data_IF_722241492515
#
_entry.id   IF_722241492515
#
_cell.length_a   1.000
_cell.length_b   1.000
_cell.length_c   1.000
_cell.angle_alpha   90.00
_cell.angle_beta   90.00
_cell.angle_gamma   90.00
#
_symmetry.space_group_name_H-M   'P 1'
#
loop_
_entity.id
_entity.type
_entity.pdbx_description
1 polymer ?
#
# COMPACT_ATOMS: atom_id res chain seq x y z
N UNK A 1 58.98 53.44 38.56
CA UNK A 1 57.62 53.77 37.85
C UNK A 1 57.45 52.21 37.29
N UNK A 2 56.68 50.92 37.50
CA UNK A 2 57.16 49.65 36.83
C UNK A 2 55.64 50.02 36.25
N UNK A 3 55.66 49.73 34.83
CA UNK A 3 55.15 49.53 33.38
C UNK A 3 54.51 48.02 33.84
N UNK A 4 53.22 47.32 34.50
CA UNK A 4 52.60 46.72 34.10
C UNK A 4 51.86 46.39 32.58
N UNK A 5 52.65 45.27 31.19
CA UNK A 5 51.91 45.42 30.51
C UNK A 5 50.97 43.61 30.72
N UNK A 6 49.66 44.47 30.46
CA UNK A 6 48.57 43.54 30.70
C UNK A 6 48.43 42.96 29.24
N UNK A 7 48.59 41.57 28.99
CA UNK A 7 48.13 40.88 27.45
C UNK A 7 47.01 39.92 27.62
N UNK A 8 46.47 40.72 26.48
CA UNK A 8 44.55 40.64 26.95
C UNK A 8 44.83 39.40 25.77
N UNK A 9 45.01 37.63 26.29
CA UNK A 9 44.56 36.71 24.85
C UNK A 9 43.39 36.65 24.36
N UNK A 10 43.28 37.28 23.12
CA UNK A 10 41.45 36.81 22.70
C UNK A 10 41.81 35.43 22.43
N UNK A 11 41.01 34.57 23.28
CA UNK A 11 40.39 32.49 23.06
C UNK A 11 39.37 33.04 21.78
N UNK A 12 40.09 33.11 20.50
CA UNK A 12 38.45 32.93 19.49
C UNK A 12 38.46 31.41 19.67
N UNK A 13 37.18 31.24 20.16
CA UNK A 13 36.34 29.99 19.58
C UNK A 13 35.56 29.54 18.21
N UNK A 14 36.49 29.14 17.92
CA UNK A 14 35.70 28.51 16.59
C UNK A 14 34.92 27.76 16.74
N UNK A 15 33.25 28.14 16.96
CA UNK A 15 32.52 27.13 16.75
C UNK A 15 31.96 26.36 15.54
N UNK A 16 32.62 25.26 15.28
CA UNK A 16 32.63 23.89 14.35
C UNK A 16 31.33 24.00 14.44
N UNK A 17 30.37 24.10 13.26
CA UNK A 17 29.30 23.94 13.38
C UNK A 17 28.86 22.58 12.83
N UNK A 18 28.59 21.28 13.40
CA UNK A 18 28.37 20.33 13.01
C UNK A 18 27.28 20.28 12.17
N UNK A 19 27.08 19.83 11.22
CA UNK A 19 26.29 19.57 10.22
C UNK A 19 25.86 18.10 10.29
N UNK A 20 25.01 18.10 10.81
CA UNK A 20 24.34 16.38 10.86
C UNK A 20 24.06 16.31 9.30
N UNK A 21 25.14 15.36 8.62
CA UNK A 21 25.01 14.79 7.39
C UNK A 21 23.71 13.69 7.45
N UNK A 22 22.64 14.18 6.29
CA UNK A 22 21.71 13.40 6.27
C UNK A 22 21.66 12.15 5.87
N UNK A 23 21.13 11.38 6.44
CA UNK A 23 21.68 9.98 6.41
C UNK A 23 19.91 9.51 5.90
N UNK A 24 20.18 8.94 4.65
CA UNK A 24 19.17 8.09 3.51
C UNK A 24 19.23 7.08 4.15
N UNK A 25 17.82 6.47 4.40
CA UNK A 25 17.52 5.29 4.35
C UNK A 25 17.79 3.80 3.16
N UNK A 26 17.84 2.62 3.63
CA UNK A 26 18.05 1.55 2.69
C UNK A 26 16.90 1.60 2.70
N UNK A 27 17.21 0.50 0.76
CA UNK A 27 15.66 0.31 0.25
C UNK A 27 14.60 -0.82 1.22
N UNK A 28 13.63 -0.46 1.69
CA UNK A 28 12.62 -1.74 1.99
C UNK A 28 12.95 -2.94 1.54
N UNK A 29 12.51 -3.79 2.27
CA UNK A 29 12.70 -5.20 1.50
C UNK A 29 11.03 -5.57 0.95
N UNK A 30 10.50 -5.12 1.18
CA UNK A 30 8.81 -5.15 0.64
C UNK A 30 8.77 -3.98 0.21
N UNK A 31 9.21 -3.33 -1.42
CA UNK A 31 9.03 -2.08 -1.92
C UNK A 31 7.68 -2.11 -2.34
N UNK A 32 7.06 -0.37 -2.36
CA UNK A 32 6.14 0.09 -2.31
C UNK A 32 5.84 -0.63 -3.82
N UNK A 33 4.64 -0.71 -4.63
CA UNK A 33 4.55 -0.66 -6.26
C UNK A 33 3.16 -0.20 -6.22
N UNK A 34 2.47 0.05 -7.57
CA UNK A 34 1.14 0.32 -7.79
C UNK A 34 0.59 -0.11 -8.82
N UNK A 35 -0.48 -0.19 -9.35
CA UNK A 35 -1.88 -0.34 -10.35
C UNK A 35 -2.62 0.38 -10.82
N UNK A 36 -2.66 0.31 -11.99
CA UNK A 36 -4.23 1.43 -12.45
C UNK A 36 -4.99 0.51 -12.49
N UNK A 37 -6.01 1.08 -13.07
CA UNK A 37 -6.90 0.55 -14.39
C UNK A 37 -7.46 2.30 -15.08
N UNK A 38 -7.33 1.94 -16.35
CA UNK A 38 -6.73 0.68 -17.12
C UNK A 38 -5.53 0.67 -16.91
N UNK A 39 -4.97 -0.71 -17.17
CA UNK A 39 -3.77 -1.36 -16.41
C UNK A 39 -2.54 -0.41 -17.38
N UNK A 40 -1.24 -0.20 -16.66
CA UNK A 40 -0.58 0.66 -17.19
C UNK A 40 -0.73 2.12 -17.84
N UNK A 41 -1.70 2.58 -16.88
CA UNK A 41 -2.42 3.91 -17.50
C UNK A 41 -1.22 5.08 -18.02
N UNK A 42 -0.31 5.29 -17.43
CA UNK A 42 0.71 6.21 -16.95
C UNK A 42 1.70 6.53 -18.68
N UNK A 43 2.01 4.43 -19.00
CA UNK A 43 2.23 4.65 -20.57
C UNK A 43 1.45 4.49 -21.54
N UNK A 44 -0.29 4.38 -21.44
CA UNK A 44 -1.34 4.96 -22.41
C UNK A 44 -1.38 6.18 -22.49
N UNK A 45 -1.26 7.28 -21.54
CA UNK A 45 -0.99 8.71 -21.34
C UNK A 45 -0.32 9.08 -22.22
N UNK A 46 1.01 8.49 -22.12
CA UNK A 46 2.61 9.32 -22.97
C UNK A 46 2.19 8.60 -24.12
N UNK A 47 1.38 7.93 -24.57
CA UNK A 47 1.32 7.69 -25.96
C UNK A 47 0.40 8.06 -26.27
N UNK A 48 -0.82 8.51 -25.62
CA UNK A 48 -2.01 9.44 -26.47
C UNK A 48 -3.05 8.50 -26.83
N UNK A 49 -3.19 7.39 -26.02
CA UNK A 49 -4.26 6.15 -25.94
C UNK A 49 -5.68 6.24 -24.91
N UNK A 50 -5.40 7.22 -23.75
CA UNK A 50 -6.40 8.05 -23.52
C UNK A 50 -6.02 8.98 -22.68
N UNK A 51 -6.96 10.08 -22.52
CA UNK A 51 -7.60 11.52 -22.55
C UNK A 51 -7.94 11.72 -21.28
N UNK A 52 -8.93 10.85 -20.76
CA UNK A 52 -9.48 10.68 -19.44
C UNK A 52 -8.63 10.32 -17.87
N UNK A 53 -9.37 10.43 -16.64
CA UNK A 53 -8.50 10.24 -16.23
C UNK A 53 -8.88 8.62 -15.48
N UNK A 54 -7.26 8.41 -15.09
CA UNK A 54 -7.85 7.15 -14.63
C UNK A 54 -8.97 6.53 -13.91
N UNK A 55 -9.42 5.44 -13.51
CA UNK A 55 -10.82 4.95 -13.01
C UNK A 55 -10.32 4.80 -11.56
N UNK A 56 -8.95 3.97 -11.74
CA UNK A 56 -8.53 3.14 -10.07
C UNK A 56 -7.26 3.38 -10.16
N UNK A 57 -6.44 3.76 -8.62
CA UNK A 57 -5.07 3.34 -8.78
C UNK A 57 -4.99 2.75 -6.79
N UNK A 58 -4.59 1.59 -7.16
CA UNK A 58 -4.13 1.03 -5.90
C UNK A 58 -2.71 0.78 -5.43
N UNK A 59 -2.36 1.73 -4.49
CA UNK A 59 -0.51 1.58 -3.83
C UNK A 59 -0.52 1.46 -2.58
N UNK A 60 0.28 -0.33 -3.00
CA UNK A 60 1.07 -1.14 -2.13
C UNK A 60 2.11 -1.64 -1.83
N UNK A 61 2.75 -2.36 -0.56
CA UNK A 61 4.27 -2.97 -0.91
C UNK A 61 4.17 -4.11 -1.03
N UNK A 62 5.14 -4.74 -1.22
CA UNK A 62 5.02 -6.86 -2.17
C UNK A 62 5.92 -6.94 -0.76
N UNK A 63 5.89 -7.73 0.17
CA UNK A 63 6.46 -8.37 0.62
C UNK A 63 6.68 -9.88 0.21
N UNK A 64 7.77 -10.49 0.75
CA UNK A 64 8.01 -11.87 -0.60
C UNK A 64 8.03 -12.95 0.32
N UNK A 65 7.60 -13.65 -0.43
CA UNK A 65 6.92 -15.00 1.01
C UNK A 65 8.72 -15.42 1.54
N UNK A 66 9.70 -15.53 0.81
CA UNK A 66 10.88 -16.10 0.90
C UNK A 66 11.13 -17.82 1.71
N UNK A 67 10.14 -18.62 1.42
CA UNK A 67 10.60 -19.68 1.84
C UNK A 67 9.77 -20.13 2.87
N UNK A 68 8.91 -18.75 3.02
CA UNK A 68 8.08 -19.19 4.93
C UNK A 68 6.69 -19.62 4.39
N UNK A 69 6.41 -19.89 5.87
CA UNK A 69 4.12 -20.02 5.39
C UNK A 69 3.98 -19.26 5.85
N UNK A 70 2.62 -18.26 4.87
CA UNK A 70 2.20 -17.08 4.34
C UNK A 70 0.97 -17.35 5.45
N UNK A 71 -0.23 -18.19 5.12
CA UNK A 71 -1.35 -18.07 5.83
C UNK A 71 -1.95 -18.97 6.94
N UNK A 72 -2.41 -18.63 7.90
CA UNK A 72 -1.87 -19.83 9.21
C UNK A 72 -0.62 -19.76 10.09
N UNK A 73 0.61 -18.98 9.58
CA UNK A 73 1.68 -19.07 10.12
C UNK A 73 2.22 -17.53 10.09
N UNK A 74 2.87 -16.76 8.78
CA UNK A 74 3.11 -15.12 8.77
C UNK A 74 1.99 -14.32 9.22
N UNK A 75 0.55 -14.93 8.45
CA UNK A 75 -1.06 -14.45 8.56
C UNK A 75 -1.72 -15.45 9.35
N UNK A 76 -2.11 -14.91 10.65
CA UNK A 76 -3.59 -15.28 11.14
C UNK A 76 -4.64 -15.15 10.79
N UNK A 77 -5.28 -16.35 10.61
CA UNK A 77 -6.69 -16.53 9.70
C UNK A 77 -7.48 -16.11 10.70
N UNK A 78 -8.28 -15.24 10.35
CA UNK A 78 -9.24 -14.48 11.16
C UNK A 78 -8.86 -13.02 11.52
N UNK A 79 -7.89 -12.29 11.36
CA UNK A 79 -7.41 -11.44 12.04
C UNK A 79 -7.00 -10.41 10.48
N UNK A 80 -6.96 -9.06 10.95
CA UNK A 80 -7.07 -8.05 10.15
C UNK A 80 -5.75 -7.99 9.52
N UNK A 81 -5.39 -7.89 7.93
CA UNK A 81 -3.83 -7.63 7.59
C UNK A 81 -3.94 -6.51 6.83
N UNK A 82 -3.23 -5.60 6.57
CA UNK A 82 -3.30 -4.27 5.95
C UNK A 82 -2.69 -4.55 3.87
N UNK A 83 -2.68 -5.86 3.60
CA UNK A 83 -2.43 -6.50 2.47
C UNK A 83 -1.51 -5.65 2.12
N UNK A 84 -0.23 -6.13 2.49
CA UNK A 84 0.55 -5.57 1.97
C UNK A 84 1.65 -5.74 3.33
N UNK A 85 2.78 -5.03 3.57
CA UNK A 85 3.28 -4.82 4.87
C UNK A 85 3.82 -3.10 4.57
N UNK A 86 4.47 -2.48 5.95
CA UNK A 86 4.65 -0.95 6.59
C UNK A 86 3.23 -0.43 6.04
N UNK A 87 2.92 0.55 5.98
CA UNK A 87 1.77 1.32 5.25
C UNK A 87 0.43 0.14 4.79
N UNK A 88 -0.51 0.65 5.41
CA UNK A 88 -1.64 -0.51 4.95
C UNK A 88 -2.00 0.55 3.26
N UNK A 89 -2.34 -1.19 2.42
CA UNK A 89 -2.47 -0.83 1.36
C UNK A 89 -3.63 0.07 1.00
N UNK A 90 -4.01 1.11 -0.26
CA UNK A 90 -4.64 1.88 -0.44
C UNK A 90 -5.31 2.33 -1.75
N UNK A 91 -6.26 2.16 -1.76
CA UNK A 91 -6.94 2.40 -3.20
C UNK A 91 -7.71 3.39 -3.45
N UNK A 92 -7.34 4.29 -4.39
CA UNK A 92 -8.05 5.26 -5.36
C UNK A 92 -9.29 5.53 -6.28
N UNK A 93 -10.49 5.96 -5.89
CA UNK A 93 -10.76 5.60 -7.12
C UNK A 93 -11.50 7.15 -7.56
N UNK A 94 -11.27 7.97 -9.14
CA UNK A 94 -11.24 8.51 -9.33
C UNK A 94 -12.56 8.75 -9.97
N UNK A 95 -13.70 8.12 -9.80
CA UNK A 95 -14.97 8.41 -10.08
C UNK A 95 -15.70 7.69 -9.12
N UNK A 96 -16.94 7.66 -9.08
CA UNK A 96 -17.91 6.70 -8.55
C UNK A 96 -17.90 5.54 -9.00
N UNK A 97 -17.52 4.04 -8.02
CA UNK A 97 -17.58 2.82 -8.66
C UNK A 97 -18.95 1.98 -7.74
N UNK A 98 -18.95 0.61 -8.01
CA UNK A 98 -20.03 -0.36 -7.39
C UNK A 98 -18.81 -0.98 -6.88
N UNK A 99 -18.63 -2.07 -5.81
CA UNK A 99 -18.40 -3.38 -5.36
C UNK A 99 -19.44 -3.93 -4.38
N UNK A 100 -19.84 -4.86 -4.51
CA UNK A 100 -20.83 -6.07 -3.91
C UNK A 100 -22.33 -5.12 -4.24
N UNK A 101 -22.75 -4.29 -5.16
CA UNK A 101 -23.51 -3.49 -5.50
C UNK A 101 -23.94 -2.68 -4.27
N UNK A 102 -22.33 -2.42 -3.70
CA UNK A 102 -22.21 -1.27 -3.06
C UNK A 102 -22.08 -0.10 -3.62
N UNK A 103 -22.44 0.68 -3.70
CA UNK A 103 -21.81 2.08 -4.39
C UNK A 103 -20.79 3.13 -3.30
N UNK A 104 -19.63 2.85 -3.90
CA UNK A 104 -18.37 3.19 -3.74
C UNK A 104 -18.28 4.83 -4.09
N UNK A 105 -17.90 6.10 -3.34
CA UNK A 105 -17.69 7.91 -4.51
C UNK A 105 -16.36 7.31 -4.43
N UNK A 106 -16.02 8.27 -5.04
CA UNK A 106 -14.76 8.73 -5.70
C UNK A 106 -14.01 9.42 -4.50
N UNK A 107 -12.73 9.06 -4.51
CA UNK A 107 -12.24 9.18 -3.11
C UNK A 107 -10.84 8.08 -3.25
N UNK A 108 -9.69 8.26 -1.72
CA UNK A 108 -8.99 7.52 -1.52
C UNK A 108 -9.62 6.83 0.03
N UNK A 109 -9.47 5.35 -0.22
CA UNK A 109 -9.51 4.48 0.86
C UNK A 109 -8.72 3.39 1.42
N UNK A 110 -8.19 2.70 2.73
CA UNK A 110 -7.51 1.68 2.81
C UNK A 110 -8.56 0.50 2.51
N UNK A 111 -7.36 -0.49 1.65
CA UNK A 111 -8.08 -1.84 1.76
C UNK A 111 -7.25 -2.74 2.91
N UNK A 112 -8.31 -3.41 3.44
CA UNK A 112 -7.65 -4.53 4.54
C UNK A 112 -8.78 -6.02 4.14
N UNK A 113 -7.76 -6.52 4.26
CA UNK A 113 -7.93 -8.53 4.43
C UNK A 113 -8.36 -9.12 5.55
N UNK A 114 -9.25 -10.12 5.76
CA UNK A 114 -9.14 -10.86 6.62
C UNK A 114 -8.93 -12.35 6.08
N UNK A 115 -7.83 -12.80 6.06
CA UNK A 115 -7.49 -13.77 5.47
C UNK A 115 -8.48 -15.51 5.95
N UNK A 116 -8.70 -16.12 5.43
CA UNK A 116 -8.93 -17.08 5.75
C UNK A 116 -8.95 -18.56 4.66
N UNK A 117 -9.42 -20.06 5.00
CA UNK A 117 -9.02 -20.91 3.76
C UNK A 117 -9.62 -20.85 2.81
N UNK A 118 -10.72 -20.58 2.85
CA UNK A 118 -11.90 -20.59 1.77
C UNK A 118 -12.19 -19.23 1.11
N UNK A 119 -12.33 -18.33 1.55
CA UNK A 119 -12.64 -17.36 1.21
C UNK A 119 -11.89 -15.85 2.37
N UNK A 120 -11.55 -14.93 1.75
CA UNK A 120 -11.36 -13.90 2.53
C UNK A 120 -12.35 -12.74 2.73
N UNK A 121 -12.33 -12.33 3.58
CA UNK A 121 -13.23 -10.42 3.59
C UNK A 121 -12.34 -9.32 3.55
N UNK A 122 -12.45 -8.97 2.17
CA UNK A 122 -11.90 -7.67 1.71
C UNK A 122 -12.80 -6.28 2.50
N UNK A 123 -12.17 -5.65 2.84
CA UNK A 123 -12.91 -3.89 3.67
C UNK A 123 -12.38 -2.96 2.98
N UNK A 124 -13.13 -2.07 2.49
CA UNK A 124 -12.81 -0.45 2.32
C UNK A 124 -12.87 0.52 3.47
N UNK A 125 -12.08 0.66 3.91
CA UNK A 125 -12.48 1.84 5.25
C UNK A 125 -12.08 3.32 4.97
N UNK A 126 -12.53 4.02 5.63
CA UNK A 126 -12.41 5.60 5.22
C UNK A 126 -10.93 5.98 5.06
N UNK A 127 -10.39 5.40 6.79
CA UNK A 127 -9.09 6.13 7.49
C UNK A 127 -7.94 5.66 6.51
N UNK A 128 -7.10 6.56 6.31
CA UNK A 128 -6.37 6.77 5.12
C UNK A 128 -4.72 7.06 6.19
N UNK A 129 -3.72 6.74 5.04
CA UNK A 129 -2.30 7.10 5.78
C UNK A 129 -2.44 6.38 7.08
N UNK A 130 -2.33 5.10 7.48
CA UNK A 130 -2.10 4.61 8.21
C UNK A 130 -0.71 3.75 8.54
N UNK A 131 0.15 3.16 9.24
CA UNK A 131 0.57 1.78 9.47
C UNK A 131 0.12 0.83 9.92
N UNK A 132 0.05 -0.43 9.17
CA UNK A 132 -0.52 -1.69 9.26
C UNK A 132 -2.05 -1.88 10.01
N UNK A 133 -2.36 -2.38 10.53
CA UNK A 133 -3.70 -2.52 10.90
C UNK A 133 -4.00 -2.30 12.38
N UNK A 134 -2.78 -1.72 12.85
CA UNK A 134 -2.84 -1.29 14.49
C UNK A 134 -3.78 -0.44 15.16
N UNK A 135 -4.16 0.42 14.17
CA UNK A 135 -5.42 1.35 14.47
C UNK A 135 -6.33 0.80 14.06
N UNK A 136 -6.83 0.28 13.30
CA UNK A 136 -7.96 -0.81 12.43
C UNK A 136 -9.12 -0.21 13.79
N UNK A 137 -9.62 0.47 12.63
CA UNK A 137 -11.44 0.97 13.89
C UNK A 137 -12.48 0.34 12.52
N UNK A 138 -13.03 -0.64 12.68
CA UNK A 138 -14.68 -1.27 12.29
C UNK A 138 -15.52 -0.02 11.89
N UNK A 139 -15.55 1.13 12.55
CA UNK A 139 -16.43 2.07 12.78
C UNK A 139 -16.26 3.00 10.93
N UNK A 140 -15.15 2.75 11.02
CA UNK A 140 -15.10 3.70 9.49
C UNK A 140 -14.86 2.42 8.20
N UNK A 141 -15.15 1.34 8.40
CA UNK A 141 -15.41 0.54 7.25
C UNK A 141 -17.26 0.99 6.46
N UNK A 142 -16.48 1.26 4.93
CA UNK A 142 -17.76 1.30 4.44
C UNK A 142 -18.13 0.05 3.55
N UNK A 143 -17.40 -0.94 3.47
CA UNK A 143 -17.74 -2.32 3.02
C UNK A 143 -16.84 -3.14 3.62
N UNK A 144 -17.84 -4.38 3.57
CA UNK A 144 -17.17 -5.37 3.93
C UNK A 144 -17.44 -6.51 2.78
N UNK A 145 -16.75 -7.24 1.84
CA UNK A 145 -17.24 -8.69 1.29
C UNK A 145 -16.06 -9.38 1.19
N UNK A 146 -17.11 -10.96 0.78
CA UNK A 146 -16.60 -11.97 0.95
C UNK A 146 -16.42 -12.39 -0.15
N UNK A 147 -15.09 -12.66 -0.27
CA UNK A 147 -14.18 -13.14 -1.93
C UNK A 147 -13.75 -14.78 -1.67
N UNK A 148 -13.99 -15.42 -2.12
CA UNK A 148 -13.90 -16.70 -2.70
C UNK A 148 -12.46 -17.21 -2.64
N UNK A 149 -11.48 -17.97 -2.49
CA UNK A 149 -9.73 -18.32 -2.18
C UNK A 149 -9.97 -18.91 -3.94
N UNK A 150 -9.22 -18.63 -4.74
CA UNK A 150 -8.39 -19.32 -5.47
C UNK A 150 -7.17 -19.92 -5.60
N UNK A 151 -7.11 -21.22 -5.29
CA UNK A 151 -5.73 -21.68 -5.33
C UNK A 151 -4.83 -22.07 -6.86
N UNK A 152 -4.10 -21.21 -7.21
CA UNK A 152 -3.07 -21.53 -7.91
C UNK A 152 -2.23 -22.60 -7.84
N UNK A 153 -1.81 -23.15 -9.03
CA UNK A 153 -0.51 -23.92 -9.10
C UNK A 153 0.50 -23.06 -9.17
N UNK A 154 1.07 -22.40 -9.32
CA UNK A 154 1.99 -21.39 -9.76
C UNK A 154 2.31 -20.75 -8.53
N UNK A 155 3.10 -20.19 -7.94
CA UNK A 155 3.35 -19.58 -6.94
C UNK A 155 3.40 -18.10 -7.14
N UNK A 156 2.81 -17.24 -6.73
CA UNK A 156 2.89 -15.36 -6.34
C UNK A 156 3.99 -15.39 -5.62
N UNK A 157 5.46 -15.23 -5.74
CA UNK A 157 6.26 -15.40 -4.56
C UNK A 157 6.37 -13.81 -4.06
N UNK A 158 6.29 -12.86 -4.51
CA UNK A 158 5.85 -11.29 -4.11
C UNK A 158 4.36 -11.00 -3.56
N UNK A 159 3.51 -10.39 -2.59
CA UNK A 159 2.51 -10.02 -2.67
C UNK A 159 2.33 -8.94 -3.89
N UNK A 160 0.95 -8.89 -4.78
CA UNK A 160 1.02 -8.70 -6.03
C UNK A 160 -0.70 -8.00 -6.30
N UNK A 161 -0.77 -7.03 -6.61
CA UNK A 161 -2.36 -6.31 -7.25
C UNK A 161 -2.11 -6.22 -8.69
N UNK A 162 -2.62 -6.47 -9.10
CA UNK A 162 -3.33 -6.02 -10.68
C UNK A 162 -5.01 -5.62 -11.30
N UNK A 163 -5.05 -5.02 -11.61
CA UNK A 163 -6.37 -4.45 -12.43
C UNK A 163 -6.55 -5.46 -13.59
N UNK A 164 -7.47 -6.36 -13.90
CA UNK A 164 -7.76 -7.09 -15.18
C UNK A 164 -9.30 -6.69 -15.42
N UNK A 165 -9.44 -6.33 -16.66
CA UNK A 165 -10.65 -5.70 -17.63
C UNK A 165 -11.59 -6.75 -17.22
N UNK A 166 -12.94 -6.58 -16.87
CA UNK A 166 -14.04 -7.57 -17.02
C UNK A 166 -15.43 -6.46 -18.25
N UNK A 167 -15.59 -7.41 -18.57
CA UNK A 167 -16.97 -6.75 -19.14
C UNK A 167 -18.16 -5.45 -18.99
N UNK A 168 -18.19 -5.51 -17.19
CA UNK A 168 -18.68 -4.55 -16.82
C UNK A 168 -18.01 -3.03 -15.93
N UNK A 169 -16.44 -3.64 -15.63
CA UNK A 169 -15.22 -3.12 -14.96
C UNK A 169 -14.06 -3.69 -14.97
N UNK A 170 -13.67 -3.98 -13.84
CA UNK A 170 -12.56 -4.59 -13.52
C UNK A 170 -12.71 -5.27 -12.22
N UNK A 171 -11.73 -6.72 -12.45
CA UNK A 171 -10.93 -7.12 -10.73
C UNK A 171 -9.96 -6.89 -10.37
N UNK A 172 -10.10 -6.03 -8.92
CA UNK A 172 -8.35 -5.87 -8.53
C UNK A 172 -8.62 -7.71 -7.64
N UNK A 173 -7.28 -8.00 -8.88
CA UNK A 173 -6.85 -9.34 -8.40
C UNK A 173 -5.32 -9.09 -7.56
N UNK A 174 -5.54 -9.83 -6.70
CA UNK A 174 -4.73 -9.58 -5.49
C UNK A 174 -4.18 -11.75 -5.34
N UNK A 175 -2.85 -11.36 -4.91
CA UNK A 175 -2.08 -13.02 -5.10
C UNK A 175 -1.02 -12.66 -4.38
N UNK A 176 -1.15 -13.51 -3.20
CA UNK A 176 0.61 -14.26 -2.70
C UNK A 176 0.53 -15.48 -2.44
N UNK A 177 1.94 -16.18 -2.31
CA UNK A 177 1.93 -17.48 -2.30
C UNK A 177 0.94 -18.29 -3.29
N UNK A 178 0.27 -19.08 -3.08
CA UNK A 178 -0.80 -20.46 -3.74
C UNK A 178 -1.99 -19.29 -4.10
N UNK A 179 -2.79 -18.30 -2.78
CA UNK A 179 -3.58 -17.70 -2.73
C UNK A 179 -4.20 -16.53 -4.18
N UNK A 180 -5.31 -16.76 -4.94
CA UNK A 180 -5.42 -15.99 -5.84
C UNK A 180 -6.86 -15.32 -5.14
N UNK A 181 -7.18 -13.84 -5.37
CA UNK A 181 -8.79 -13.16 -5.06
C UNK A 181 -9.00 -12.50 -5.97
N UNK A 182 -10.22 -12.21 -6.86
CA UNK A 182 -11.07 -11.39 -7.71
C UNK A 182 -11.89 -10.78 -6.99
N UNK A 183 -11.66 -9.56 -6.40
CA UNK A 183 -12.59 -8.61 -6.23
C UNK A 183 -13.22 -7.70 -7.57
N UNK A 184 -14.32 -8.22 -7.64
CA UNK A 184 -15.09 -7.12 -8.52
C UNK A 184 -15.44 -5.65 -7.93
N UNK A 185 -14.89 -4.93 -9.30
CA UNK A 185 -15.48 -3.50 -9.03
C UNK A 185 -16.13 -2.94 -10.87
N UNK A 186 -17.29 -2.40 -10.37
CA UNK A 186 -18.36 -1.99 -11.55
C UNK A 186 -18.44 -0.76 -11.75
N UNK A 187 -18.46 -0.19 -12.89
CA UNK A 187 -18.07 1.21 -13.04
C UNK A 187 -18.37 1.47 -14.45
#
# INVERSE_FOLDING_TARGET
MKYVLLAITCLCFSTTELQAQTKFPELDKSPMDMSYYPNRYPVLKIQEKVTEPPVARVVYSRPQKNGRVIFGALLDYGKVWRLGANEATEIEFFNDVKINNTKIKKGRYSLFGIPDSSKWTIIINKETDTWGSFKYDEKNDLLRVEIPVQVQTEITEAFAMVFEKTDIGADLVIAWDDVKLNLPIVF
#
